data_IF_933574198220
#
_entry.id   IF_933574198220
#
_cell.length_a   1.000
_cell.length_b   1.000
_cell.length_c   1.000
_cell.angle_alpha   90.00
_cell.angle_beta   90.00
_cell.angle_gamma   90.00
#
_symmetry.space_group_name_H-M   'P 1'
#
loop_
_entity.id
_entity.type
_entity.pdbx_description
1 polymer ?
#
# COMPACT_ATOMS: atom_id res chain seq x y z
N UNK A 1 -4.22 -21.00 3.40
CA UNK A 1 -4.98 -21.80 2.05
C UNK A 1 -5.30 -20.77 0.93
N UNK A 2 -6.28 -19.90 1.51
CA UNK A 2 -7.00 -18.87 1.54
C UNK A 2 -6.07 -17.43 1.06
N UNK A 3 -4.81 -17.07 2.41
CA UNK A 3 -4.30 -16.27 2.34
C UNK A 3 -3.36 -16.21 0.88
N UNK A 4 -2.39 -17.15 0.92
CA UNK A 4 -1.85 -17.39 0.14
C UNK A 4 -2.71 -17.62 -1.60
N UNK A 5 -3.89 -18.37 -1.52
CA UNK A 5 -4.74 -17.60 -3.12
C UNK A 5 -4.77 -16.17 -3.27
N UNK A 6 -5.69 -15.73 -2.59
CA UNK A 6 -5.42 -13.76 -2.28
C UNK A 6 -3.81 -13.24 -3.10
N UNK A 7 -2.97 -13.62 -2.69
CA UNK A 7 -1.33 -13.08 -2.68
C UNK A 7 -1.25 -13.61 -3.71
N UNK A 8 -1.23 -14.61 -4.40
CA UNK A 8 -1.37 -14.89 -5.98
C UNK A 8 -2.19 -14.42 -7.01
N UNK A 9 -3.73 -13.61 -6.56
CA UNK A 9 -4.46 -13.51 -7.31
C UNK A 9 -3.99 -11.30 -7.82
N UNK A 10 -3.35 -11.43 -6.27
CA UNK A 10 -2.92 -9.92 -5.76
C UNK A 10 -2.02 -9.59 -6.94
N UNK A 11 -0.79 -10.48 -6.66
CA UNK A 11 0.27 -10.74 -7.70
C UNK A 11 0.11 -10.86 -9.37
N UNK A 12 -0.98 -11.44 -9.86
CA UNK A 12 -1.49 -11.51 -11.12
C UNK A 12 -1.95 -10.40 -11.67
N UNK A 13 -3.42 -9.50 -10.61
CA UNK A 13 -3.68 -8.57 -11.04
C UNK A 13 -2.39 -7.41 -11.18
N UNK A 14 -1.73 -6.94 -10.22
CA UNK A 14 -0.76 -5.95 -10.09
C UNK A 14 0.65 -6.34 -10.82
N UNK A 15 0.65 -7.27 -11.57
CA UNK A 15 1.50 -7.72 -12.58
C UNK A 15 1.37 -6.28 -13.86
N UNK A 16 0.38 -6.03 -14.44
CA UNK A 16 -0.07 -4.85 -15.32
C UNK A 16 0.25 -3.88 -14.41
N UNK A 17 1.43 -3.19 -13.57
CA UNK A 17 0.93 -1.76 -12.78
C UNK A 17 0.84 -0.97 -13.00
N UNK A 18 0.09 -0.71 -14.70
CA UNK A 18 0.39 0.64 -16.09
C UNK A 18 -1.44 0.35 -15.96
N UNK A 19 -2.37 -0.90 -15.29
CA UNK A 19 -3.57 -0.41 -15.55
C UNK A 19 -4.45 -0.02 -14.93
N UNK A 20 -5.02 0.69 -14.46
CA UNK A 20 -5.92 1.62 -13.35
C UNK A 20 -6.66 1.05 -13.16
N UNK A 21 -7.54 -0.02 -13.89
CA UNK A 21 -8.89 -0.82 -13.72
C UNK A 21 -8.42 -1.89 -12.81
N UNK A 22 -7.53 -2.74 -12.93
CA UNK A 22 -6.46 -4.01 -12.29
C UNK A 22 -6.28 -3.89 -10.96
N UNK A 23 -5.40 -2.69 -10.94
CA UNK A 23 -5.10 -1.78 -9.52
C UNK A 23 -6.11 -1.38 -8.49
N UNK A 24 -7.13 -0.68 -9.00
CA UNK A 24 -8.77 -0.48 -8.31
C UNK A 24 -9.38 -1.89 -8.16
N UNK A 25 -9.15 -2.86 -9.15
CA UNK A 25 -9.98 -4.15 -8.65
C UNK A 25 -8.70 -5.11 -7.51
N UNK A 26 -7.82 -5.05 -7.43
CA UNK A 26 -6.81 -5.56 -6.42
C UNK A 26 -7.48 -5.04 -5.28
N UNK A 27 -7.39 -3.65 -4.85
CA UNK A 27 -7.56 -2.59 -4.17
C UNK A 27 -8.92 -3.23 -2.96
N UNK A 28 -10.01 -3.23 -4.17
CA UNK A 28 -11.50 -3.59 -3.82
C UNK A 28 -11.83 -5.01 -3.41
N UNK A 29 -10.90 -6.07 -4.01
CA UNK A 29 -10.88 -7.36 -3.08
C UNK A 29 -9.60 -7.41 -1.81
N UNK A 30 -8.52 -6.85 -1.80
CA UNK A 30 -8.13 -6.85 -0.54
C UNK A 30 -9.22 -6.38 0.75
N UNK A 31 -9.82 -4.81 0.10
CA UNK A 31 -10.78 -4.54 1.51
C UNK A 31 -12.09 -5.53 1.49
N UNK A 32 -12.51 -6.11 0.77
CA UNK A 32 -13.74 -6.94 0.70
C UNK A 32 -13.28 -7.83 1.45
N UNK A 33 -12.12 -8.86 1.62
CA UNK A 33 -11.61 -10.40 2.20
C UNK A 33 -11.32 -9.68 3.44
N UNK A 34 -10.60 -7.97 3.82
CA UNK A 34 -10.01 -7.66 5.00
C UNK A 34 -10.93 -6.48 5.21
N UNK A 35 -12.70 -6.78 5.70
CA UNK A 35 -13.06 -5.58 5.54
C UNK A 35 -12.90 -4.84 6.76
N UNK A 36 -12.80 -5.53 7.92
CA UNK A 36 -12.59 -4.79 9.05
C UNK A 36 -11.04 -3.80 9.07
N UNK A 37 -10.06 -3.58 8.56
CA UNK A 37 -9.30 -2.77 8.10
C UNK A 37 -7.95 -3.24 8.88
N UNK A 38 -7.81 -4.36 9.51
CA UNK A 38 -7.10 -4.69 9.90
C UNK A 38 -5.72 -5.69 9.06
N UNK A 39 -5.21 -4.91 8.34
CA UNK A 39 -4.86 -5.06 6.66
C UNK A 39 -3.14 -6.08 7.23
N UNK A 40 -2.65 -5.63 8.37
CA UNK A 40 -1.47 -6.22 8.48
C UNK A 40 -0.29 -6.27 7.67
N UNK A 41 0.20 -6.99 6.54
CA UNK A 41 0.78 -6.64 5.92
C UNK A 41 0.45 -6.67 4.37
N UNK A 42 -0.63 -6.25 4.40
CA UNK A 42 -1.71 -5.84 3.13
C UNK A 42 -1.54 -4.28 3.04
N UNK A 43 -1.26 -3.40 4.17
CA UNK A 43 -1.00 -1.80 4.20
C UNK A 43 0.14 -1.77 3.29
N UNK A 44 1.28 -2.71 3.19
CA UNK A 44 2.31 -2.41 2.25
C UNK A 44 1.98 -2.68 0.65
N UNK A 45 1.05 -4.11 0.37
CA UNK A 45 0.61 -4.16 -0.67
C UNK A 45 -0.23 -2.53 -1.04
N UNK A 46 -1.24 -2.42 -0.18
CA UNK A 46 -1.78 -0.72 -0.84
C UNK A 46 -1.61 0.27 -0.90
N UNK A 47 -0.11 0.44 0.02
CA UNK A 47 0.44 1.67 -0.54
C UNK A 47 1.30 1.21 -1.74
N UNK A 48 1.77 0.47 -2.61
CA UNK A 48 2.27 0.54 -3.76
C UNK A 48 1.19 0.47 -4.30
N UNK A 49 -0.02 -0.21 -4.45
CA UNK A 49 -1.15 -0.24 -5.15
C UNK A 49 -1.61 1.44 -5.37
N UNK A 50 -1.69 2.22 -4.85
CA UNK A 50 -2.34 3.65 -4.27
C UNK A 50 -0.78 3.89 -5.15
N UNK A 51 0.55 4.11 -5.17
CA UNK A 51 1.31 4.59 -6.04
C UNK A 51 1.23 4.67 -7.04
N UNK A 52 1.09 3.36 -7.62
CA UNK A 52 0.50 3.11 -9.37
C UNK A 52 -0.59 3.43 -9.11
N UNK A 53 -1.31 3.50 -8.79
CA UNK A 53 -3.17 4.15 -9.37
C UNK A 53 -2.54 5.64 -9.11
N UNK A 54 -1.95 6.22 -8.21
CA UNK A 54 -1.80 7.74 -8.46
C UNK A 54 -0.68 7.97 -10.37
N UNK A 55 0.27 6.91 -10.25
CA UNK A 55 0.84 7.36 -11.30
C UNK A 55 0.37 7.07 -12.89
N UNK A 56 -0.56 6.03 -13.35
CA UNK A 56 -1.96 6.17 -14.21
C UNK A 56 -2.78 7.18 -14.21
N UNK A 57 -3.36 8.04 -12.97
CA UNK A 57 -4.18 9.01 -12.70
C UNK A 57 -3.25 10.45 -12.91
N UNK A 58 -2.02 10.21 -12.75
CA UNK A 58 -1.34 11.47 -13.48
C UNK A 58 -0.90 11.42 -14.96
N UNK A 59 -0.92 10.69 -15.43
CA UNK A 59 -0.68 10.33 -16.94
C UNK A 59 -1.68 10.56 -18.07
N UNK A 60 -3.22 9.95 -16.78
CA UNK A 60 -4.41 10.82 -17.32
C UNK A 60 -5.13 12.31 -17.50
N UNK A 61 -4.22 12.59 -16.97
CA UNK A 61 -4.23 14.50 -16.44
C UNK A 61 -5.24 14.73 -15.12
N UNK A 62 -5.62 13.26 -14.20
CA UNK A 62 -6.70 13.26 -13.37
C UNK A 62 -6.05 13.69 -11.91
N UNK A 63 -5.58 15.39 -12.14
CA UNK A 63 -4.48 15.31 -10.63
C UNK A 63 -4.94 15.20 -9.35
N UNK A 64 -6.41 15.67 -9.11
CA UNK A 64 -7.01 15.38 -8.05
C UNK A 64 -7.56 14.03 -7.03
N UNK A 65 -7.53 13.14 -8.41
CA UNK A 65 -7.67 11.85 -7.67
C UNK A 65 -6.20 11.47 -7.82
N UNK A 66 -5.26 12.02 -8.45
CA UNK A 66 -4.02 11.34 -8.21
C UNK A 66 -3.65 11.66 -7.06
N UNK A 67 -4.02 12.82 -6.38
CA UNK A 67 -3.34 13.68 -4.94
C UNK A 67 -4.00 12.65 -4.16
N UNK A 68 -5.78 12.12 -4.15
CA UNK A 68 -6.39 11.56 -2.97
C UNK A 68 -5.61 10.48 -3.20
N UNK A 69 -5.35 9.53 -4.61
CA UNK A 69 -4.52 8.08 -4.28
C UNK A 69 -3.00 8.18 -3.33
N UNK A 70 -1.86 9.30 -3.67
CA UNK A 70 -1.10 9.41 -2.61
C UNK A 70 -1.37 9.27 -1.29
N UNK A 71 -2.02 10.86 -0.90
CA UNK A 71 -3.05 10.62 0.67
C UNK A 71 -2.94 8.99 1.30
N UNK A 72 -4.10 8.39 0.52
CA UNK A 72 -4.30 7.04 0.42
C UNK A 72 -3.00 6.16 1.07
N UNK A 73 -1.87 6.07 0.04
CA UNK A 73 -0.89 5.79 -0.20
C UNK A 73 0.23 5.95 1.14
N UNK A 74 0.24 7.00 1.59
CA UNK A 74 1.07 7.54 3.09
C UNK A 74 0.46 6.74 3.95
N UNK A 75 -0.94 7.01 4.15
CA UNK A 75 -1.91 6.68 5.57
C UNK A 75 -1.30 4.79 5.12
N UNK A 76 -1.54 3.97 4.30
CA UNK A 76 -0.92 3.41 4.42
C UNK A 76 -0.04 2.43 4.80
N UNK A 77 1.48 3.20 4.48
CA UNK A 77 2.96 3.50 4.75
C UNK A 77 2.94 4.07 6.12
N UNK A 78 2.26 4.75 7.39
CA UNK A 78 2.14 5.38 8.23
C UNK A 78 1.96 4.18 8.90
N UNK A 79 0.04 3.36 8.81
CA UNK A 79 -0.20 1.98 9.18
C UNK A 79 0.63 0.75 8.99
N UNK A 80 1.70 0.85 8.66
CA UNK A 80 2.66 -0.42 8.23
C UNK A 80 3.58 -0.28 9.15
N UNK A 81 4.28 1.42 9.58
CA UNK A 81 5.13 1.23 10.30
C UNK A 81 4.66 0.49 11.64
N UNK A 82 3.47 1.16 12.20
CA UNK A 82 2.17 0.69 13.39
C UNK A 82 2.40 -0.60 13.81
N UNK A 83 1.85 -1.20 12.30
CA UNK A 83 1.95 -3.10 12.22
C UNK A 83 3.29 -3.46 12.49
N UNK A 84 4.56 -3.25 11.70
CA UNK A 84 6.11 -3.51 11.90
C UNK A 84 6.19 -3.52 13.53
N UNK A 85 6.51 -2.23 13.93
CA UNK A 85 6.48 -1.78 15.69
C UNK A 85 6.05 -2.63 16.10
N UNK A 86 4.79 -2.68 16.64
CA UNK A 86 3.90 -3.59 17.19
C UNK A 86 4.17 -5.35 16.43
N UNK A 87 4.89 -5.89 15.65
CA UNK A 87 5.08 -6.88 15.68
C UNK A 87 6.32 -7.26 15.95
N UNK A 88 7.32 -6.74 15.95
CA UNK A 88 8.79 -6.34 16.48
C UNK A 88 8.39 -6.60 18.61
N UNK A 89 7.60 -5.55 18.76
CA UNK A 89 7.56 -5.70 20.20
C UNK A 89 7.03 -6.46 21.09
N UNK A 90 6.31 -7.80 20.22
CA UNK A 90 5.61 -8.67 21.45
C UNK A 90 6.08 -9.89 20.47
N UNK A 91 7.27 -9.67 20.02
CA UNK A 91 8.16 -11.00 19.34
C UNK A 91 6.91 -12.19 19.42
N UNK A 92 5.84 -12.21 18.58
CA UNK A 92 4.41 -13.02 18.82
C UNK A 92 3.84 -12.57 17.48
N UNK A 93 3.48 -13.58 16.54
CA UNK A 93 2.40 -12.98 15.39
C UNK A 93 1.29 -12.66 15.60
N UNK A 94 1.27 -11.33 14.58
CA UNK A 94 -0.20 -10.73 14.69
C UNK A 94 -1.04 -11.72 14.11
N UNK A 95 -2.34 -11.26 14.54
CA UNK A 95 -3.72 -11.83 13.89
C UNK A 95 -4.48 -11.23 13.36
N UNK A 96 -4.87 -11.97 12.15
CA UNK A 96 -5.82 -10.92 10.96
C UNK A 96 -7.60 -11.22 12.40
N UNK A 97 -8.20 -10.24 11.83
CA UNK A 97 -9.65 -10.22 12.91
C UNK A 97 -10.72 -10.77 11.74
N UNK A 98 -10.69 -10.39 10.26
CA UNK A 98 -11.70 -10.11 9.30
C UNK A 98 -12.07 -11.73 9.42
N UNK A 99 -13.67 -11.37 9.64
CA UNK A 99 -14.17 -13.47 9.77
C UNK A 99 -13.54 -14.03 8.58
N UNK A 100 -12.94 -13.77 7.13
CA UNK A 100 -12.69 -14.80 6.00
C UNK A 100 -11.22 -15.18 6.28
N UNK A 101 -9.96 -14.19 7.00
CA UNK A 101 -8.96 -14.67 7.72
C UNK A 101 -8.52 -14.88 9.32
N UNK A 102 -9.83 -15.04 9.40
CA UNK A 102 -9.96 -15.04 11.42
C UNK A 102 -8.93 -15.81 11.93
N UNK A 103 -8.10 -15.34 13.01
CA UNK A 103 -6.98 -16.08 13.75
C UNK A 103 -5.92 -16.68 12.94
N UNK A 104 -5.58 -16.18 11.39
CA UNK A 104 -4.65 -16.51 10.56
C UNK A 104 -3.35 -15.49 11.00
N UNK A 105 -2.24 -16.26 11.11
CA UNK A 105 -1.54 -15.72 11.78
C UNK A 105 -0.18 -14.90 10.55
N UNK A 106 0.18 -13.61 11.08
CA UNK A 106 1.12 -13.09 10.16
C UNK A 106 2.08 -12.84 11.43
N UNK A 107 3.44 -13.21 10.72
CA UNK A 107 4.94 -13.51 10.98
C UNK A 107 5.75 -11.97 10.26
N UNK A 108 6.27 -10.98 11.25
CA UNK A 108 6.97 -9.80 10.49
C UNK A 108 8.64 -10.75 10.44
N UNK A 109 8.99 -11.70 10.80
CA UNK A 109 9.79 -12.27 10.49
C UNK A 109 9.93 -13.28 9.00
N UNK A 110 8.86 -13.50 8.54
CA UNK A 110 9.12 -14.16 7.42
C UNK A 110 9.03 -13.10 6.21
N UNK A 111 9.46 -11.56 6.40
CA UNK A 111 9.61 -10.43 5.41
C UNK A 111 10.69 -10.61 5.26
N UNK A 112 11.52 -10.91 3.89
CA UNK A 112 13.35 -10.64 4.12
C UNK A 112 12.81 -9.03 3.74
N UNK A 113 13.44 -8.33 4.68
CA UNK A 113 14.02 -6.71 4.75
C UNK A 113 15.31 -6.41 4.44
N UNK A 114 15.43 -6.37 2.66
CA UNK A 114 16.99 -6.09 2.36
C UNK A 114 17.41 -4.88 2.73
N UNK A 115 16.64 -3.85 3.40
CA UNK A 115 16.39 -1.90 3.36
C UNK A 115 16.34 -1.87 5.15
N UNK A 116 17.05 -0.74 4.96
CA UNK A 116 16.98 0.08 6.47
C UNK A 116 15.79 1.01 6.38
N UNK A 117 14.99 1.33 5.09
CA UNK A 117 14.39 2.50 4.76
C UNK A 117 12.82 1.93 5.71
N UNK A 118 12.05 3.16 5.81
CA UNK A 118 11.14 2.74 6.28
C UNK A 118 9.63 3.14 5.32
N UNK A 119 8.77 2.44 5.27
CA UNK A 119 7.75 2.68 4.38
C UNK A 119 7.39 4.07 3.94
N UNK A 120 7.40 5.26 5.05
CA UNK A 120 7.21 6.65 4.67
C UNK A 120 8.57 7.32 4.08
N UNK A 121 9.71 6.35 4.59
CA UNK A 121 10.85 7.09 3.02
C UNK A 121 10.86 6.53 1.74
N UNK A 122 10.68 5.44 1.73
CA UNK A 122 10.06 4.45 0.19
C UNK A 122 9.14 5.38 -0.27
N UNK A 123 7.93 6.06 0.51
CA UNK A 123 7.03 6.42 -0.03
C UNK A 123 7.15 8.19 -0.50
N UNK A 124 8.65 8.75 0.56
CA UNK A 124 9.44 10.04 -0.28
C UNK A 124 9.92 9.94 -1.51
N UNK A 125 10.61 8.76 -1.26
CA UNK A 125 11.55 8.33 -2.58
C UNK A 125 10.38 8.23 -3.54
N UNK A 126 9.21 7.77 -3.63
CA UNK A 126 8.26 7.67 -4.86
C UNK A 126 7.69 8.82 -5.33
N UNK A 127 7.48 9.69 -4.43
CA UNK A 127 7.55 11.09 -5.24
C UNK A 127 8.35 12.05 -5.79
N UNK A 128 9.64 11.65 -5.69
CA UNK A 128 10.54 11.86 -6.51
C UNK A 128 10.60 11.47 -8.15
N UNK A 129 10.09 10.83 -8.51
CA UNK A 129 9.95 10.08 -9.83
C UNK A 129 9.43 10.98 -10.66
N UNK A 130 9.76 10.73 -11.84
CA UNK A 130 9.27 12.38 -13.20
C UNK A 130 8.09 11.57 -13.29
N UNK A 131 7.39 10.45 -13.19
CA UNK A 131 5.84 10.19 -13.59
C UNK A 131 4.90 11.64 -12.73
N UNK A 132 5.26 12.33 -11.43
CA UNK A 132 4.75 13.02 -10.89
C UNK A 132 4.83 14.53 -11.39
N UNK A 133 5.85 14.58 -12.30
CA UNK A 133 6.40 15.73 -12.48
C UNK A 133 5.17 16.84 -12.51
N UNK A 134 4.32 16.68 -13.44
CA UNK A 134 2.90 17.83 -13.59
C UNK A 134 2.07 17.69 -12.34
N UNK A 135 2.76 17.15 -11.36
CA UNK A 135 2.23 18.10 -9.93
C UNK A 135 2.63 18.55 -8.94
N UNK A 136 4.07 18.40 -9.66
CA UNK A 136 5.46 19.17 -8.61
C UNK A 136 4.97 20.79 -8.00
N UNK A 137 4.61 21.38 -8.76
CA UNK A 137 3.81 22.92 -8.48
C UNK A 137 2.76 22.89 -8.33
N UNK A 138 2.07 21.66 -7.89
CA UNK A 138 0.82 21.94 -6.91
C UNK A 138 1.04 21.90 -5.32
N UNK A 139 0.00 22.73 -4.61
CA UNK A 139 0.34 23.14 -3.10
C UNK A 139 0.05 21.77 -2.24
N UNK A 140 -0.90 21.08 -2.26
CA UNK A 140 -1.07 19.63 -1.73
C UNK A 140 -0.38 18.69 -2.22
N UNK A 141 0.38 18.41 -3.72
CA UNK A 141 1.33 18.37 -3.79
C UNK A 141 3.07 18.00 -2.97
N UNK A 142 3.08 19.47 -2.83
CA UNK A 142 4.17 19.81 -2.21
C UNK A 142 3.81 19.72 -0.57
N UNK A 143 2.76 20.09 0.01
CA UNK A 143 2.34 19.31 1.34
C UNK A 143 2.75 18.03 1.67
N UNK A 144 2.24 17.02 0.80
CA UNK A 144 2.82 15.89 0.96
C UNK A 144 4.28 15.28 0.85
N UNK A 145 4.89 16.11 -0.05
CA UNK A 145 6.45 16.04 0.17
C UNK A 145 7.54 15.89 1.36
N UNK A 146 6.66 16.65 2.54
CA UNK A 146 7.10 17.40 3.56
C UNK A 146 6.94 16.78 4.49
N UNK A 147 5.81 15.49 4.77
CA UNK A 147 5.35 14.41 5.59
C UNK A 147 6.44 13.09 5.72
#
# INVERSE_FOLDING_TARGET
MIERALDNLIWELEWEKQNLHMLKASEQIIKTIISDGNYLVYHDTLMFNYICQAKCLTRENRFDEAIEALKKSYAHAVAWEEVRARAREKNEPLYYTSPILQGHPFYINALHVTGTSTATEDFQEYLTQPEFDPLREREDFIELTKL
#
